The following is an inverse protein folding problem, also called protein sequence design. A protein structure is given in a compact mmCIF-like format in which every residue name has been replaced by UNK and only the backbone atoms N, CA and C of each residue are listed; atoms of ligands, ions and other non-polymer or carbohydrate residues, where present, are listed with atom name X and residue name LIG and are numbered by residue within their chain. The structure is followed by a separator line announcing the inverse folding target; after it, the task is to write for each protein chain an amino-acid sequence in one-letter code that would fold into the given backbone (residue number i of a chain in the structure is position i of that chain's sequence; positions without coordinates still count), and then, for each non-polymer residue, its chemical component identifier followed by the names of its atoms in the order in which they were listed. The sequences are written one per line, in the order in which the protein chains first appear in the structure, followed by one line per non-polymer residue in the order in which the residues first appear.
data_IF_417836837987
#
_entry.id   IF_417836837987
#
_cell.length_a   1.000
_cell.length_b   1.000
_cell.length_c   1.000
_cell.angle_alpha   90.00
_cell.angle_beta   90.00
_cell.angle_gamma   90.00
#
_symmetry.space_group_name_H-M   'P 1'
#
loop_
_entity.id
_entity.type
_entity.pdbx_description
1 polymer ?
#
# COMPACT_ATOMS: atom_id res chain seq x y z
N UNK A 1 -20.26 0.46 -59.75
CA UNK A 1 -20.26 -0.54 -59.80
C UNK A 1 -20.78 -1.82 -58.60
N UNK A 2 -21.67 -2.18 -58.79
CA UNK A 2 -22.09 -3.38 -57.86
C UNK A 2 -21.28 -4.33 -56.86
N UNK A 3 -21.10 -4.49 -55.90
CA UNK A 3 -21.97 -6.31 -55.12
C UNK A 3 -22.15 -5.77 -53.90
N UNK A 4 -23.40 -6.02 -53.71
CA UNK A 4 -23.98 -5.96 -52.08
C UNK A 4 -23.53 -7.66 -52.12
N UNK A 5 -23.61 -8.64 -50.80
CA UNK A 5 -23.74 -10.01 -50.42
C UNK A 5 -24.32 -10.14 -49.58
N UNK A 6 -25.68 -10.66 -49.61
CA UNK A 6 -26.72 -11.04 -48.87
C UNK A 6 -26.61 -12.67 -48.62
N UNK A 7 -26.69 -12.90 -47.24
CA UNK A 7 -26.69 -14.08 -46.98
C UNK A 7 -27.85 -14.48 -46.46
N UNK A 8 -29.18 -14.76 -46.80
CA UNK A 8 -30.68 -15.20 -46.18
C UNK A 8 -30.16 -16.30 -45.12
N UNK A 9 -31.27 -15.96 -43.94
CA UNK A 9 -32.09 -17.12 -43.11
C UNK A 9 -32.99 -17.58 -44.07
N UNK A 10 -32.56 -19.28 -43.26
CA UNK A 10 -33.84 -20.39 -43.70
C UNK A 10 -34.54 -20.83 -42.71
N UNK A 11 -35.97 -20.55 -42.47
CA UNK A 11 -36.59 -20.77 -41.69
C UNK A 11 -37.67 -22.04 -42.42
N UNK A 12 -37.66 -23.50 -41.54
CA UNK A 12 -38.38 -24.15 -41.99
C UNK A 12 -38.97 -25.02 -41.18
N UNK A 13 -40.30 -25.08 -40.86
CA UNK A 13 -40.94 -25.89 -40.27
C UNK A 13 -41.64 -27.32 -41.03
N UNK A 14 -41.56 -27.79 -40.21
CA UNK A 14 -42.12 -29.42 -40.79
C UNK A 14 -42.34 -30.08 -40.01
N UNK A 15 -43.51 -30.45 -39.53
CA UNK A 15 -43.87 -31.42 -38.23
C UNK A 15 -43.77 -32.87 -39.23
N UNK A 16 -43.71 -33.83 -38.47
CA UNK A 16 -44.01 -35.50 -38.83
C UNK A 16 -43.77 -35.91 -37.44
N UNK A 17 -44.78 -36.32 -36.95
CA UNK A 17 -45.00 -37.51 -35.50
C UNK A 17 -44.42 -39.10 -35.81
N UNK A 18 -44.34 -39.35 -34.30
CA UNK A 18 -44.45 -41.08 -34.93
C UNK A 18 -43.73 -42.27 -35.26
N UNK A 19 -42.53 -42.73 -34.34
CA UNK A 19 -42.87 -44.30 -34.43
C UNK A 19 -41.74 -44.44 -32.90
N UNK A 20 -43.56 -44.84 -32.47
CA UNK A 20 -42.92 -46.00 -31.13
C UNK A 20 -42.23 -47.09 -31.58
N UNK A 21 -41.29 -47.39 -30.73
CA UNK A 21 -40.68 -49.09 -29.75
C UNK A 21 -39.52 -48.97 -29.97
N UNK A 22 -39.43 -49.11 -28.40
CA UNK A 22 -38.37 -50.74 -28.33
C UNK A 22 -36.54 -50.46 -28.06
N UNK A 23 -36.78 -49.80 -26.82
CA UNK A 23 -35.39 -49.94 -26.13
C UNK A 23 -35.72 -49.89 -24.75
N UNK A 24 -35.49 -50.94 -23.98
CA UNK A 24 -35.78 -51.04 -22.65
C UNK A 24 -35.57 -50.65 -21.54
N UNK A 25 -36.14 -49.67 -20.87
CA UNK A 25 -36.13 -49.25 -19.52
C UNK A 25 -35.41 -50.39 -18.35
N UNK A 26 -34.12 -50.32 -18.25
CA UNK A 26 -33.83 -50.67 -17.05
C UNK A 26 -34.85 -50.36 -15.87
N UNK A 27 -35.50 -50.76 -15.02
CA UNK A 27 -35.54 -51.24 -13.45
C UNK A 27 -34.94 -49.61 -12.76
N UNK A 28 -35.98 -48.12 -12.72
CA UNK A 28 -35.47 -47.23 -11.56
C UNK A 28 -35.75 -48.02 -10.53
N UNK A 29 -35.03 -48.99 -9.93
CA UNK A 29 -34.69 -48.73 -8.14
C UNK A 29 -35.07 -47.47 -8.02
N UNK A 30 -36.03 -46.27 -7.08
CA UNK A 30 -35.96 -44.84 -6.85
C UNK A 30 -34.35 -44.81 -5.62
N UNK A 31 -33.48 -44.26 -6.87
CA UNK A 31 -32.14 -43.74 -5.74
C UNK A 31 -33.19 -41.75 -5.43
N UNK A 32 -33.00 -42.65 -4.04
CA UNK A 32 -33.17 -41.19 -3.39
C UNK A 32 -32.43 -40.82 -3.02
N UNK A 33 -33.21 -39.12 -3.69
CA UNK A 33 -32.63 -38.01 -4.02
C UNK A 33 -32.29 -37.27 -3.00
N UNK A 34 -31.96 -37.61 -1.67
CA UNK A 34 -31.62 -36.97 -0.50
C UNK A 34 -30.51 -36.74 -0.18
N UNK A 35 -29.59 -37.22 -0.83
CA UNK A 35 -27.95 -37.04 -0.35
C UNK A 35 -27.42 -35.74 -1.64
N UNK A 36 -28.08 -34.53 -1.13
CA UNK A 36 -27.57 -33.55 -1.15
C UNK A 36 -25.52 -33.75 -1.21
N UNK A 37 -25.22 -33.35 -1.97
CA UNK A 37 -22.97 -33.66 -2.02
C UNK A 37 -22.74 -32.65 -0.79
N UNK A 38 -23.45 -31.70 -0.37
CA UNK A 38 -22.68 -30.85 0.49
C UNK A 38 -23.14 -31.78 2.09
N UNK A 39 -23.64 -32.34 2.12
CA UNK A 39 -24.01 -33.00 3.48
C UNK A 39 -23.05 -34.48 3.75
N UNK A 40 -21.72 -34.47 3.08
CA UNK A 40 -20.92 -35.51 3.29
C UNK A 40 -19.55 -34.33 3.63
N UNK A 41 -19.09 -34.32 4.81
CA UNK A 41 -17.79 -33.72 5.49
C UNK A 41 -16.65 -34.45 5.18
N UNK A 42 -16.45 -35.41 3.94
CA UNK A 42 -15.57 -35.51 3.55
C UNK A 42 -15.31 -35.71 2.12
N UNK A 43 -16.61 -34.43 1.30
CA UNK A 43 -16.53 -33.96 -0.06
C UNK A 43 -16.00 -32.83 0.15
N UNK A 44 -14.80 -32.70 -0.43
CA UNK A 44 -14.08 -31.78 -0.97
C UNK A 44 -14.31 -31.43 -2.45
N UNK A 45 -14.96 -30.66 -3.23
CA UNK A 45 -14.86 -30.42 -4.28
C UNK A 45 -13.37 -30.28 -4.62
N UNK A 46 -13.02 -30.58 -5.86
CA UNK A 46 -12.40 -30.49 -6.80
C UNK A 46 -11.90 -29.01 -7.19
N UNK A 47 -10.66 -28.38 -6.95
CA UNK A 47 -10.10 -26.76 -7.39
C UNK A 47 -11.18 -26.19 -8.50
N UNK A 48 -11.46 -27.24 -9.23
CA UNK A 48 -11.80 -26.97 -10.73
C UNK A 48 -13.81 -26.40 -10.40
N UNK A 49 -14.18 -26.85 -9.57
CA UNK A 49 -15.59 -26.50 -9.41
C UNK A 49 -15.39 -24.95 -8.55
N UNK A 50 -14.88 -24.17 -7.82
CA UNK A 50 -14.69 -23.27 -7.73
C UNK A 50 -14.35 -21.81 -8.27
N UNK A 51 -13.68 -22.44 -9.39
CA UNK A 51 -13.52 -21.12 -10.27
C UNK A 51 -14.41 -20.83 -11.53
N UNK A 52 -15.71 -20.24 -11.34
CA UNK A 52 -16.91 -20.22 -11.69
C UNK A 52 -18.28 -19.19 -11.00
N UNK A 53 -17.58 -19.00 -9.99
CA UNK A 53 -18.81 -17.78 -8.50
C UNK A 53 -17.98 -16.20 -8.50
N UNK A 54 -18.90 -15.47 -10.01
CA UNK A 54 -19.11 -13.99 -9.35
C UNK A 54 -19.36 -13.63 -8.15
N UNK A 55 -18.88 -14.16 -7.21
CA UNK A 55 -19.36 -14.26 -5.55
C UNK A 55 -18.21 -14.51 -4.49
N UNK A 56 -18.23 -13.78 -3.42
CA UNK A 56 -17.64 -13.98 -2.23
C UNK A 56 -17.34 -15.39 -2.00
N UNK A 57 -16.41 -16.17 -1.67
CA UNK A 57 -15.74 -17.32 -0.93
C UNK A 57 -15.33 -16.80 0.27
N UNK A 58 -15.69 -17.45 1.41
CA UNK A 58 -15.34 -17.69 2.49
C UNK A 58 -14.72 -19.23 2.84
N UNK A 59 -13.28 -19.11 2.68
CA UNK A 59 -12.46 -20.39 3.35
C UNK A 59 -12.88 -20.64 4.71
N UNK A 60 -11.65 -21.64 5.26
CA UNK A 60 -12.21 -22.21 6.46
C UNK A 60 -11.24 -20.96 7.43
N UNK A 61 -11.48 -21.76 8.93
CA UNK A 61 -10.43 -21.44 9.46
C UNK A 61 -8.67 -21.90 9.90
N UNK A 62 -8.88 -22.90 9.13
CA UNK A 62 -7.65 -23.82 8.64
C UNK A 62 -6.95 -23.02 7.57
N UNK A 63 -5.35 -23.89 7.31
CA UNK A 63 -4.60 -23.01 6.61
C UNK A 63 -4.87 -23.47 5.39
N UNK A 64 -5.38 -22.67 4.05
CA UNK A 64 -6.04 -22.94 3.06
C UNK A 64 -4.99 -22.80 1.81
N UNK A 65 -5.53 -23.29 0.44
CA UNK A 65 -4.50 -22.52 -0.52
C UNK A 65 -5.46 -22.39 -1.77
N UNK A 66 -5.84 -21.39 -2.17
CA UNK A 66 -6.70 -21.19 -2.99
C UNK A 66 -6.17 -20.37 -4.72
N UNK A 67 -6.60 -20.52 -5.57
CA UNK A 67 -6.33 -19.93 -6.75
C UNK A 67 -7.22 -19.92 -7.59
N UNK A 68 -7.48 -18.56 -8.01
CA UNK A 68 -8.87 -17.84 -8.80
C UNK A 68 -8.48 -17.76 -10.16
N UNK A 69 -9.38 -17.53 -11.04
CA UNK A 69 -9.53 -17.57 -12.54
C UNK A 69 -8.67 -16.86 -13.39
N UNK A 70 -10.03 -16.18 -14.63
CA UNK A 70 -9.86 -14.85 -15.44
C UNK A 70 -11.00 -13.81 -15.19
N UNK A 71 -11.46 -14.24 -14.28
CA UNK A 71 -12.95 -13.36 -13.84
C UNK A 71 -12.81 -12.79 -12.13
N UNK A 72 -13.19 -11.82 -11.91
CA UNK A 72 -12.79 -11.11 -10.76
C UNK A 72 -13.18 -11.79 -9.33
N UNK A 73 -12.20 -12.26 -8.79
CA UNK A 73 -12.37 -13.12 -7.66
C UNK A 73 -12.47 -12.01 -6.24
N UNK A 74 -13.40 -12.41 -5.24
CA UNK A 74 -13.62 -12.30 -4.01
C UNK A 74 -13.39 -12.99 -3.16
N UNK A 75 -12.21 -13.31 -2.31
CA UNK A 75 -11.61 -14.02 -0.96
C UNK A 75 -11.47 -13.66 0.40
N UNK A 76 -12.46 -14.71 1.41
CA UNK A 76 -11.26 -13.96 2.19
C UNK A 76 -10.96 -15.91 3.26
N UNK A 77 -9.62 -15.69 3.80
CA UNK A 77 -9.25 -16.51 4.44
C UNK A 77 -9.38 -17.38 5.45
N UNK A 78 -9.88 -16.13 6.36
CA UNK A 78 -10.52 -16.12 7.87
C UNK A 78 -9.47 -16.05 8.50
N UNK A 79 -8.85 -17.66 8.76
CA UNK A 79 -7.63 -17.35 9.93
C UNK A 79 -6.99 -19.06 9.73
N UNK A 80 -5.61 -18.90 9.64
CA UNK A 80 -5.11 -20.03 9.40
C UNK A 80 -3.56 -19.22 8.54
N UNK A 81 -2.66 -20.04 8.09
CA UNK A 81 -1.73 -19.25 7.58
C UNK A 81 -2.10 -19.86 5.78
N UNK A 82 -2.67 -18.67 5.14
CA UNK A 82 -3.54 -19.11 3.95
C UNK A 82 -2.60 -18.70 2.52
N UNK A 83 -2.57 -19.37 1.47
CA UNK A 83 -1.89 -18.71 0.11
C UNK A 83 -3.57 -18.51 -0.64
N UNK A 84 -3.29 -17.36 -0.91
CA UNK A 84 -4.20 -17.04 -1.91
C UNK A 84 -3.96 -16.40 -3.44
N UNK A 85 -4.49 -16.82 -3.87
CA UNK A 85 -4.15 -16.32 -5.51
C UNK A 85 -5.43 -15.99 -6.37
N UNK A 86 -5.57 -14.30 -7.26
CA UNK A 86 -6.53 -13.86 -7.40
C UNK A 86 -6.63 -14.15 -8.79
N UNK A 87 -5.53 -14.34 -9.96
CA UNK A 87 -4.95 -14.81 -11.22
C UNK A 87 -5.33 -13.61 -12.07
N UNK A 88 -6.07 -13.57 -12.94
CA UNK A 88 -6.46 -12.25 -13.55
C UNK A 88 -7.73 -11.90 -13.79
N UNK A 89 -8.13 -10.59 -12.98
CA UNK A 89 -9.26 -10.29 -12.93
C UNK A 89 -8.94 -8.85 -12.20
N UNK A 90 -9.97 -8.50 -11.86
CA UNK A 90 -10.03 -7.27 -10.38
C UNK A 90 -10.58 -7.99 -9.21
N UNK A 91 -9.46 -8.75 -8.39
CA UNK A 91 -9.37 -9.66 -7.64
C UNK A 91 -9.63 -8.72 -5.71
N UNK A 92 -10.50 -9.53 -5.13
CA UNK A 92 -10.40 -8.69 -3.48
C UNK A 92 -10.15 -9.91 -2.63
N UNK A 93 -9.00 -9.77 -2.05
CA UNK A 93 -8.17 -10.99 -1.49
C UNK A 93 -8.13 -10.49 0.16
N UNK A 94 -8.50 -11.30 0.87
CA UNK A 94 -8.19 -10.74 2.45
C UNK A 94 -7.86 -11.66 3.30
N UNK A 95 -6.34 -12.04 3.57
CA UNK A 95 -5.80 -13.39 4.39
C UNK A 95 -6.49 -13.42 5.85
N UNK A 96 -7.03 -12.86 6.27
CA UNK A 96 -7.37 -12.62 7.84
C UNK A 96 -6.58 -12.69 9.01
N UNK A 97 -6.50 -14.26 9.67
CA UNK A 97 -5.68 -13.74 11.11
C UNK A 97 -4.82 -14.94 10.76
N UNK A 98 -3.66 -14.91 10.75
CA UNK A 98 -2.25 -16.15 10.35
C UNK A 98 -1.12 -15.28 9.92
N UNK A 99 0.10 -16.20 9.01
CA UNK A 99 1.03 -15.45 8.37
C UNK A 99 0.40 -15.92 6.77
N UNK A 100 0.02 -15.14 6.33
CA UNK A 100 -0.52 -15.71 5.08
C UNK A 100 0.00 -14.64 3.48
N UNK A 101 -0.15 -15.69 2.17
CA UNK A 101 1.25 -15.48 1.44
C UNK A 101 -0.21 -14.47 0.11
N UNK A 102 -0.26 -13.75 -0.08
CA UNK A 102 -1.61 -12.89 -1.09
C UNK A 102 -0.74 -12.87 -2.50
N UNK A 103 -1.57 -13.10 -3.59
CA UNK A 103 -0.50 -12.47 -5.21
C UNK A 103 -2.19 -12.58 -5.78
N UNK A 104 -1.87 -10.84 -6.15
CA UNK A 104 -3.28 -9.96 -7.02
C UNK A 104 -3.07 -10.90 -8.19
N UNK A 105 -2.20 -10.62 -9.10
CA UNK A 105 -1.59 -11.21 -10.22
C UNK A 105 -1.85 -10.06 -11.22
N UNK A 106 -3.06 -9.79 -12.46
CA UNK A 106 -3.14 -9.31 -13.63
C UNK A 106 -4.30 -8.66 -13.16
N UNK A 107 -4.26 -7.16 -13.60
CA UNK A 107 -5.16 -6.39 -13.14
C UNK A 107 -5.07 -5.64 -12.14
N UNK A 108 -6.01 -4.36 -11.68
CA UNK A 108 -5.84 -4.13 -10.12
C UNK A 108 -6.62 -4.57 -9.23
N UNK A 109 -6.32 -4.91 -8.46
CA UNK A 109 -6.42 -5.99 -7.15
C UNK A 109 -6.55 -5.24 -5.84
N UNK A 110 -7.27 -5.91 -4.82
CA UNK A 110 -7.44 -5.08 -3.67
C UNK A 110 -6.77 -6.47 -2.66
N UNK A 111 -5.96 -5.91 -1.90
CA UNK A 111 -5.33 -6.89 -1.14
C UNK A 111 -5.34 -6.50 0.33
N UNK A 112 -5.43 -7.63 1.51
CA UNK A 112 -5.72 -7.09 2.68
C UNK A 112 -4.61 -8.32 3.73
N UNK A 113 -3.30 -8.27 4.19
CA UNK A 113 -3.25 -9.36 5.02
C UNK A 113 -3.87 -9.99 5.59
N UNK A 114 -4.20 -8.75 7.04
CA UNK A 114 -4.79 -9.28 8.19
C UNK A 114 -4.25 -9.05 9.55
N UNK A 115 -4.10 -10.24 9.93
CA UNK A 115 -3.21 -10.36 10.97
C UNK A 115 -2.58 -11.38 11.26
N UNK A 116 -0.62 -11.16 11.43
CA UNK A 116 0.44 -11.93 10.93
C UNK A 116 1.64 -11.44 10.48
N UNK A 117 2.41 -12.20 10.26
CA UNK A 117 3.51 -11.33 8.99
C UNK A 117 2.99 -12.18 7.96
N UNK A 118 2.64 -11.23 7.44
CA UNK A 118 2.24 -11.51 5.38
C UNK A 118 3.33 -10.91 4.87
N UNK A 119 3.01 -11.93 3.49
CA UNK A 119 3.84 -11.43 2.03
C UNK A 119 2.64 -11.02 1.24
N UNK A 120 2.88 -10.07 0.68
CA UNK A 120 1.57 -9.49 -0.47
C UNK A 120 2.49 -9.56 -1.65
N UNK A 121 1.65 -9.88 -2.57
CA UNK A 121 2.36 -9.35 -4.25
C UNK A 121 1.23 -9.06 -4.95
N UNK A 122 1.27 -7.49 -5.19
CA UNK A 122 -0.02 -6.91 -6.16
C UNK A 122 0.30 -7.47 -7.32
N UNK A 123 1.14 -7.49 -7.95
CA UNK A 123 1.54 -7.67 -9.32
C UNK A 123 1.36 -6.80 -10.75
N UNK A 124 0.41 -6.68 -11.60
CA UNK A 124 0.41 -6.11 -12.41
C UNK A 124 -1.42 -5.22 -12.95
N UNK A 125 -0.72 -4.06 -12.40
CA UNK A 125 -1.94 -3.46 -12.41
C UNK A 125 -2.23 -2.36 -11.47
N UNK A 126 -3.28 -1.48 -10.84
CA UNK A 126 -3.09 -0.66 -10.50
C UNK A 126 -3.86 -1.04 -8.96
N UNK A 127 -2.48 -1.60 -8.19
CA UNK A 127 -3.29 -1.63 -6.71
C UNK A 127 -3.34 -1.15 -5.90
N UNK A 128 -4.07 -1.97 -4.61
CA UNK A 128 -4.54 -1.11 -3.32
C UNK A 128 -4.23 -2.49 -2.40
N UNK A 129 -3.11 -2.17 -1.62
CA UNK A 129 -2.72 -3.19 -0.96
C UNK A 129 -2.49 -2.33 0.75
N UNK A 130 -2.87 -3.17 1.98
CA UNK A 130 -2.84 -3.55 3.55
C UNK A 130 -2.28 -4.29 3.98
N UNK A 131 -0.91 -4.44 4.57
CA UNK A 131 -0.41 -5.26 5.71
C UNK A 131 -1.06 -5.88 6.83
N UNK A 132 -1.56 -4.81 7.53
CA UNK A 132 -2.04 -5.01 8.53
C UNK A 132 -1.26 -5.28 9.77
N UNK A 133 -1.93 -6.36 10.66
CA UNK A 133 -0.49 -6.22 11.62
C UNK A 133 0.10 -7.31 11.85
N UNK A 134 1.73 -6.80 12.14
CA UNK A 134 2.39 -7.40 12.03
C UNK A 134 3.52 -7.31 11.36
N UNK A 135 4.90 -7.82 11.11
CA UNK A 135 5.61 -7.21 10.62
C UNK A 135 5.65 -8.15 8.76
N UNK A 136 5.14 -7.19 7.54
CA UNK A 136 4.64 -7.56 6.03
C UNK A 136 6.02 -7.26 5.52
N UNK A 137 6.17 -8.06 4.27
CA UNK A 137 6.42 -7.85 3.38
C UNK A 137 5.40 -7.44 1.95
N UNK A 138 6.23 -6.34 1.37
CA UNK A 138 4.67 -6.18 0.51
C UNK A 138 5.56 -5.77 -0.89
N UNK A 139 5.56 -6.40 -1.86
CA UNK A 139 6.08 -5.80 -3.41
C UNK A 139 4.55 -5.30 -4.01
N UNK A 140 4.02 -4.22 -4.28
CA UNK A 140 3.17 -3.63 -5.54
C UNK A 140 3.09 -3.99 -7.19
N UNK A 141 4.48 -3.75 -7.68
CA UNK A 141 4.47 -4.17 -8.84
C UNK A 141 4.84 -3.00 -10.16
N UNK A 142 4.27 -3.51 -10.91
CA UNK A 142 4.18 -2.41 -12.15
C UNK A 142 2.77 -1.64 -11.79
N UNK A 143 3.34 -0.54 -12.53
CA UNK A 143 1.91 0.54 -12.78
C UNK A 143 1.82 1.36 -11.30
N UNK A 144 0.78 2.04 -11.22
CA UNK A 144 0.44 3.18 -10.31
C UNK A 144 -0.71 2.45 -8.77
N UNK A 145 0.41 2.48 -7.65
CA UNK A 145 -0.26 1.47 -6.79
C UNK A 145 -0.47 2.33 -5.50
N UNK A 146 -0.85 1.56 -4.43
CA UNK A 146 -1.22 2.17 -3.46
C UNK A 146 -1.14 1.40 -2.27
N UNK A 147 -0.23 1.67 -1.10
CA UNK A 147 -0.34 1.20 -0.05
C UNK A 147 -0.63 1.94 1.07
N UNK A 148 -1.75 1.43 1.82
CA UNK A 148 -2.14 2.22 2.70
C UNK A 148 -2.09 1.83 4.75
N UNK A 149 -1.32 2.14 4.99
CA UNK A 149 -1.00 1.57 6.19
C UNK A 149 -1.82 1.57 7.68
N UNK A 150 -3.06 2.76 7.06
CA UNK A 150 -4.17 2.87 8.03
C UNK A 150 -4.91 2.25 7.85
N UNK A 151 -5.07 1.07 7.36
CA UNK A 151 -6.11 -0.19 7.20
C UNK A 151 -7.43 0.70 6.60
N UNK A 152 -8.53 -0.18 6.27
CA UNK A 152 -9.69 0.12 6.07
C UNK A 152 -10.28 0.67 7.14
N UNK A 153 -10.34 1.81 6.94
CA UNK A 153 -11.16 3.10 8.24
C UNK A 153 -10.93 2.61 9.50
N UNK A 154 -10.21 3.05 10.43
CA UNK A 154 -10.48 3.78 12.05
C UNK A 154 -11.33 3.24 12.74
N UNK A 155 -10.91 1.59 12.57
CA UNK A 155 -11.40 1.00 13.17
C UNK A 155 -10.43 0.03 14.53
N UNK A 156 -9.47 0.79 14.51
CA UNK A 156 -8.70 0.48 15.59
C UNK A 156 -7.95 -0.56 15.88
N UNK A 157 -7.51 -1.27 14.70
CA UNK A 157 -6.59 -1.80 14.34
C UNK A 157 -5.74 -1.22 13.86
N UNK A 158 -4.80 -0.21 14.78
CA UNK A 158 -3.19 0.32 13.96
C UNK A 158 -2.57 -0.53 13.15
N UNK A 159 -2.31 -0.82 11.78
CA UNK A 159 -1.10 -1.85 11.46
C UNK A 159 0.06 -1.25 12.30
N UNK A 160 0.71 -2.50 13.11
CA UNK A 160 1.52 -1.99 13.57
C UNK A 160 2.55 -3.39 13.81
N UNK A 161 3.61 -3.04 13.25
CA UNK A 161 4.41 -3.82 13.01
C UNK A 161 5.84 -2.98 11.86
N UNK A 162 7.37 -3.77 12.05
CA UNK A 162 8.02 -2.72 11.17
C UNK A 162 8.27 -3.51 9.79
N UNK A 163 7.52 -2.84 8.79
CA UNK A 163 6.94 -3.26 7.42
C UNK A 163 8.02 -3.03 6.51
N UNK A 164 7.99 -3.83 5.08
CA UNK A 164 8.91 -3.67 4.14
C UNK A 164 8.00 -3.23 2.90
N UNK A 165 7.58 -2.00 2.66
CA UNK A 165 6.81 -1.95 1.19
C UNK A 165 7.81 -1.86 0.24
N UNK A 166 7.36 -2.20 -1.02
CA UNK A 166 8.06 -1.79 -2.82
C UNK A 166 6.88 -1.46 -3.49
N UNK A 167 7.35 -0.25 -3.91
CA UNK A 167 6.00 0.21 -4.76
C UNK A 167 6.66 -0.36 -5.81
N UNK A 168 7.79 -0.04 -6.39
CA UNK A 168 7.97 -1.13 -7.97
C UNK A 168 8.30 0.33 -9.05
N UNK A 169 7.31 0.00 -9.83
CA UNK A 169 7.38 1.31 -11.14
C UNK A 169 6.19 1.61 -11.69
N UNK A 170 6.28 2.64 -10.66
CA UNK A 170 4.63 3.53 -10.95
C UNK A 170 5.15 5.00 -11.05
N UNK A 171 3.88 5.88 -10.07
CA UNK A 171 3.68 6.69 -9.44
C UNK A 171 2.95 6.17 -8.47
N UNK A 172 3.44 5.75 -7.37
CA UNK A 172 3.05 4.64 -6.30
C UNK A 172 2.96 5.98 -5.25
N UNK A 173 1.48 5.09 -4.44
CA UNK A 173 1.42 6.29 -3.28
C UNK A 173 1.79 5.39 -1.73
N UNK A 174 2.56 5.45 -1.02
CA UNK A 174 3.14 4.48 0.26
C UNK A 174 3.30 5.39 1.26
N UNK A 175 2.22 4.85 2.24
CA UNK A 175 2.19 5.61 3.99
C UNK A 175 1.47 4.24 4.65
N UNK A 176 2.44 4.56 5.62
CA UNK A 176 2.77 3.80 7.01
C UNK A 176 1.84 4.52 8.19
N UNK A 177 2.02 3.61 9.04
CA UNK A 177 1.18 4.49 10.03
C UNK A 177 1.91 4.12 11.69
N UNK A 178 2.34 2.52 12.29
CA UNK A 178 3.18 2.55 13.48
C UNK A 178 4.38 1.28 13.31
N UNK A 179 5.38 1.57 13.32
CA UNK A 179 6.42 1.03 12.93
C UNK A 179 8.00 1.70 12.86
N UNK A 180 8.64 0.80 12.69
CA UNK A 180 9.70 1.26 12.08
C UNK A 180 9.84 0.49 10.94
N UNK A 181 9.16 1.59 9.70
CA UNK A 181 9.08 0.82 8.63
C UNK A 181 9.69 1.26 7.47
N UNK A 182 9.91 0.60 6.07
CA UNK A 182 10.55 0.43 5.00
C UNK A 182 10.04 1.01 3.72
N UNK A 183 10.09 1.96 3.83
CA UNK A 183 8.81 2.15 2.13
C UNK A 183 9.90 2.58 0.78
N UNK A 184 9.98 2.19 -0.12
CA UNK A 184 10.91 2.13 -1.36
C UNK A 184 9.88 2.35 -2.19
N UNK A 185 9.85 3.53 -3.10
CA UNK A 185 9.28 3.83 -4.43
C UNK A 185 9.77 3.15 -5.84
N UNK A 186 10.87 3.10 -5.90
CA UNK A 186 11.32 2.54 -6.81
C UNK A 186 11.54 3.37 -8.44
N UNK A 187 10.61 3.32 -9.33
CA UNK A 187 10.79 3.94 -10.45
C UNK A 187 9.56 4.92 -10.83
N UNK A 188 9.63 5.86 -11.04
CA UNK A 188 8.47 6.75 -11.52
C UNK A 188 8.58 7.53 -10.26
N UNK A 189 7.89 8.59 -10.40
CA UNK A 189 7.55 9.80 -9.33
C UNK A 189 6.18 9.78 -8.14
N UNK A 190 7.15 9.05 -6.72
CA UNK A 190 6.46 8.44 -5.79
C UNK A 190 6.21 9.21 -4.96
N UNK A 191 4.97 8.72 -4.29
CA UNK A 191 4.76 9.97 -2.28
C UNK A 191 4.65 8.85 -1.91
N UNK A 192 5.77 9.00 -0.49
CA UNK A 192 5.91 8.24 0.32
C UNK A 192 6.01 8.94 1.32
N UNK A 193 5.06 8.87 2.59
CA UNK A 193 4.48 9.24 3.85
C UNK A 193 5.14 8.06 5.01
N UNK A 194 6.02 8.40 6.13
CA UNK A 194 5.93 8.05 7.32
C UNK A 194 6.09 8.58 8.37
N UNK A 195 4.79 9.55 8.25
CA UNK A 195 3.96 10.20 9.42
C UNK A 195 3.08 9.26 9.99
N UNK A 196 2.82 9.68 10.81
CA UNK A 196 1.26 9.30 11.93
C UNK A 196 0.41 10.23 11.91
N UNK A 197 -0.98 10.30 11.47
CA UNK A 197 -2.08 11.36 11.31
C UNK A 197 -2.16 12.30 12.65
N UNK A 198 -2.54 11.45 13.55
CA UNK A 198 -2.68 11.77 15.02
C UNK A 198 -1.21 12.75 16.15
N UNK A 199 -0.40 12.02 15.77
CA UNK A 199 0.90 12.73 16.47
C UNK A 199 1.95 12.22 15.61
N UNK A 200 3.03 12.46 16.01
CA UNK A 200 4.21 12.38 14.99
C UNK A 200 4.71 10.70 15.56
N UNK A 201 5.60 10.09 14.69
CA UNK A 201 6.05 8.74 15.26
C UNK A 201 7.02 8.39 15.97
N UNK A 202 7.02 8.14 17.25
CA UNK A 202 8.64 7.97 17.95
C UNK A 202 9.17 6.75 17.37
N UNK A 203 9.12 5.85 16.30
CA UNK A 203 9.73 5.41 15.65
C UNK A 203 10.26 5.55 14.11
N UNK A 204 11.42 5.21 13.59
CA UNK A 204 11.99 5.39 12.90
C UNK A 204 12.23 4.91 11.57
N UNK A 205 11.42 5.63 10.72
CA UNK A 205 11.21 5.00 9.13
C UNK A 205 12.43 5.31 8.32
N UNK A 206 12.78 4.57 7.23
CA UNK A 206 13.42 4.54 6.02
C UNK A 206 12.69 4.64 4.67
N UNK A 207 12.77 5.98 3.74
CA UNK A 207 12.04 6.41 2.54
C UNK A 207 13.01 6.71 1.80
N UNK A 208 13.23 5.30 0.91
CA UNK A 208 13.82 5.57 -0.39
C UNK A 208 12.82 5.68 -1.46
N UNK A 209 12.93 7.32 -1.78
CA UNK A 209 11.80 7.65 -3.42
C UNK A 209 12.78 6.32 -4.50
N UNK A 210 14.15 6.89 -4.91
CA UNK A 210 14.38 5.81 -6.29
C UNK A 210 14.81 6.80 -7.33
N UNK A 211 14.17 6.37 -8.91
CA UNK A 211 14.15 7.41 -9.78
C UNK A 211 12.72 7.74 -10.02
N UNK A 212 12.87 8.92 -9.81
CA UNK A 212 11.98 10.11 -10.18
C UNK A 212 11.86 11.33 -9.75
N UNK A 213 10.96 12.23 -9.56
CA UNK A 213 10.91 13.12 -9.03
C UNK A 213 9.76 12.83 -7.54
N UNK A 214 10.34 12.40 -6.75
CA UNK A 214 9.51 11.98 -5.47
C UNK A 214 9.26 12.59 -4.51
N UNK A 215 8.04 12.89 -3.22
CA UNK A 215 7.96 13.50 -2.73
C UNK A 215 8.01 12.90 -1.55
N UNK A 216 8.53 12.85 -0.36
CA UNK A 216 9.04 12.38 0.77
C UNK A 216 8.72 12.82 2.05
N UNK A 217 8.04 12.80 2.71
CA UNK A 217 7.29 13.11 4.38
C UNK A 217 7.47 12.23 5.39
N UNK A 218 8.45 12.76 5.86
CA UNK A 218 9.42 11.97 7.44
C UNK A 218 8.88 12.85 8.96
N UNK A 219 8.71 12.12 9.40
CA UNK A 219 9.12 12.89 11.05
C UNK A 219 10.27 12.49 11.62
N UNK A 220 10.43 12.67 13.17
CA UNK A 220 11.16 12.31 13.91
C UNK A 220 11.94 11.46 14.10
N UNK A 221 13.24 10.82 13.47
CA UNK A 221 13.98 9.80 13.41
C UNK A 221 14.04 9.31 12.44
N UNK A 222 13.45 9.63 11.40
CA UNK A 222 13.56 9.07 10.02
C UNK A 222 14.78 9.21 8.83
N UNK A 223 14.86 8.15 8.17
CA UNK A 223 15.66 8.61 7.26
C UNK A 223 15.64 8.43 5.94
N UNK A 224 15.69 9.46 5.28
CA UNK A 224 14.94 10.18 3.72
C UNK A 224 15.99 10.19 2.91
N UNK A 225 16.05 9.17 1.72
CA UNK A 225 16.73 9.66 0.63
C UNK A 225 15.75 9.63 -0.79
N UNK A 226 15.85 10.78 -1.40
CA UNK A 226 15.54 11.18 -2.84
C UNK A 226 15.67 10.36 -3.68
N UNK A 227 16.85 10.05 -4.27
CA UNK A 227 17.39 9.20 -5.30
C UNK A 227 17.74 9.76 -6.25
N UNK A 228 17.11 9.63 -7.39
CA UNK A 228 17.66 10.01 -8.74
C UNK A 228 16.62 10.86 -9.41
N UNK A 229 16.68 12.48 -8.96
CA UNK A 229 16.02 13.06 -9.91
C UNK A 229 15.69 14.46 -9.32
N UNK A 230 14.38 15.18 -8.93
CA UNK A 230 14.69 16.53 -8.43
C UNK A 230 13.40 16.08 -6.57
N UNK A 231 13.70 16.11 -5.79
CA UNK A 231 13.37 15.54 -4.85
C UNK A 231 12.29 16.68 -4.09
N UNK A 232 11.29 16.24 -3.38
CA UNK A 232 10.96 17.17 -2.25
C UNK A 232 10.71 15.89 -1.14
N UNK A 233 10.91 17.00 -0.20
CA UNK A 233 11.22 16.38 1.56
C UNK A 233 10.14 17.52 2.29
N UNK A 234 8.88 16.62 2.70
CA UNK A 234 8.91 17.39 3.65
C UNK A 234 8.75 16.72 5.13
N UNK A 235 9.22 17.47 6.55
CA UNK A 235 9.88 17.37 7.08
C UNK A 235 8.51 17.36 8.88
N UNK A 236 7.91 17.09 9.21
CA UNK A 236 6.96 17.19 10.49
C UNK A 236 7.64 17.23 11.88
N UNK A 237 7.99 17.91 12.37
CA UNK A 237 8.41 18.15 13.76
C UNK A 237 7.61 18.76 15.05
N UNK A 238 8.06 18.75 15.98
CA UNK A 238 7.66 19.06 17.86
C UNK A 238 8.50 19.21 18.44
N UNK A 239 8.70 20.81 18.81
CA UNK A 239 9.56 20.62 19.97
C UNK A 239 9.01 20.02 21.18
N UNK A 240 10.19 19.99 22.04
CA UNK A 240 10.49 19.56 23.39
C UNK A 240 10.10 18.76 23.67
N UNK A 241 10.11 17.81 23.07
CA UNK A 241 9.62 16.12 22.96
C UNK A 241 11.17 15.34 23.18
N UNK A 242 12.31 16.14 23.49
CA UNK A 242 13.72 14.89 22.96
C UNK A 242 13.43 13.96 22.18
N UNK A 243 12.53 14.53 20.44
CA UNK A 243 12.76 13.36 19.67
C UNK A 243 13.95 13.55 18.82
N UNK A 244 14.18 12.72 17.67
CA UNK A 244 15.62 12.33 16.91
C UNK A 244 15.16 13.59 16.02
N UNK A 245 16.30 14.04 15.66
CA UNK A 245 16.38 14.83 14.05
C UNK A 245 15.77 13.99 12.99
N UNK A 246 15.04 14.37 11.88
CA UNK A 246 14.92 13.69 10.76
C UNK A 246 16.66 13.42 10.05
N UNK A 247 16.54 12.54 8.84
CA UNK A 247 18.18 12.65 8.17
C UNK A 247 17.99 12.50 6.63
N UNK A 248 18.59 13.61 6.13
CA UNK A 248 18.06 13.48 4.65
C UNK A 248 19.79 12.91 3.49
N UNK A 249 19.69 12.09 3.74
CA UNK A 249 20.93 11.29 3.27
C UNK A 249 22.02 11.33 1.80
N UNK A 250 21.06 12.25 1.20
CA UNK A 250 21.31 12.90 -0.05
C UNK A 250 21.24 13.81 -0.92
N UNK A 251 20.49 14.75 -0.25
CA UNK A 251 19.86 16.07 -0.97
C UNK A 251 20.63 16.29 -1.35
N UNK A 252 20.44 17.30 -2.90
CA UNK A 252 20.74 18.12 -3.92
C UNK A 252 20.31 19.23 -3.69
N UNK A 253 20.95 20.38 -3.08
CA UNK A 253 21.16 21.66 -2.38
C UNK A 253 20.43 22.83 -3.26
N UNK A 254 20.74 22.34 -4.55
CA UNK A 254 21.02 23.45 -5.92
C UNK A 254 19.50 23.13 -6.85
N UNK A 255 18.90 22.05 -6.41
CA UNK A 255 17.97 21.38 -7.30
C UNK A 255 16.73 21.10 -6.28
N UNK A 256 16.63 20.59 -5.13
CA UNK A 256 15.83 19.81 -4.26
C UNK A 256 15.31 21.12 -3.09
N UNK A 257 14.26 20.71 -2.44
CA UNK A 257 13.63 21.53 -1.08
C UNK A 257 13.33 20.94 0.03
N UNK A 258 13.23 21.42 1.00
CA UNK A 258 12.92 21.19 2.38
C UNK A 258 12.20 21.49 2.91
N UNK A 259 10.47 21.59 3.19
CA UNK A 259 9.74 22.04 4.02
C UNK A 259 9.76 21.54 5.42
N UNK A 260 9.33 22.13 6.41
CA UNK A 260 9.07 22.08 7.61
C UNK A 260 7.69 22.48 7.41
N UNK A 261 6.81 21.27 7.69
CA UNK A 261 5.69 21.73 8.27
C UNK A 261 5.03 21.77 10.01
N UNK A 262 5.13 23.43 10.18
CA UNK A 262 4.92 24.19 11.10
C UNK A 262 3.54 24.34 11.56
N UNK A 263 1.94 23.80 11.23
CA UNK A 263 0.88 23.71 11.12
C UNK A 263 0.34 23.92 12.47
N UNK A 264 0.72 22.95 13.12
CA UNK A 264 0.43 22.89 14.62
C UNK A 264 0.83 24.35 15.31
N UNK A 265 1.68 24.85 15.23
CA UNK A 265 2.31 26.34 15.67
C UNK A 265 1.39 27.27 15.33
N UNK A 266 0.37 27.04 15.12
CA UNK A 266 -0.65 28.38 15.01
C UNK A 266 -0.27 29.40 14.17
N UNK A 267 -1.23 30.87 13.73
CA UNK A 267 -0.66 31.86 12.77
C UNK A 267 -0.10 32.35 12.94
N UNK A 268 0.23 32.93 14.26
CA UNK A 268 1.25 33.95 15.47
C UNK A 268 2.25 33.81 15.96
N UNK A 269 2.75 32.12 15.23
CA UNK A 269 4.00 31.32 14.93
C UNK A 269 5.10 32.08 14.52
N UNK A 270 6.34 32.45 14.67
CA UNK A 270 7.44 33.04 13.95
C UNK A 270 8.58 31.69 14.45
N UNK A 271 8.94 31.38 13.37
CA UNK A 271 9.70 29.82 13.54
C UNK A 271 10.94 31.08 12.35
N UNK A 272 12.62 30.76 12.78
CA UNK A 272 13.61 30.56 11.83
C UNK A 272 14.37 29.52 11.95
N UNK A 273 15.26 29.18 10.86
CA UNK A 273 16.46 28.57 10.97
C UNK A 273 17.56 29.04 10.79
N UNK A 274 18.53 27.89 11.31
CA UNK A 274 20.14 28.21 11.11
C UNK A 274 20.64 26.88 10.52
N UNK A 275 21.65 26.65 9.43
CA UNK A 275 22.47 25.60 9.33
C UNK A 275 23.72 25.49 10.00
N UNK A 276 24.56 24.58 10.53
CA UNK A 276 25.52 24.61 11.43
C UNK A 276 26.23 22.88 10.44
N UNK A 277 27.32 23.31 9.76
CA UNK A 277 28.21 22.42 8.71
C UNK A 277 29.48 22.49 8.91
N UNK A 278 29.50 20.94 9.55
CA UNK A 278 30.85 20.51 9.95
C UNK A 278 31.62 19.94 8.84
N UNK A 279 32.79 20.14 8.21
CA UNK A 279 33.37 20.20 7.13
C UNK A 279 34.20 18.74 6.92
N UNK A 280 34.14 17.94 8.19
CA UNK A 280 35.43 17.22 8.45
C UNK A 280 34.14 15.81 7.92
N UNK A 281 32.86 16.13 8.62
CA UNK A 281 31.81 14.74 8.75
C UNK A 281 31.18 15.05 7.04
N UNK A 282 31.45 15.87 6.57
CA UNK A 282 30.37 16.57 5.81
C UNK A 282 28.43 16.65 5.47
N UNK A 283 28.65 16.96 7.09
CA UNK A 283 26.92 16.90 8.11
C UNK A 283 26.39 18.42 7.74
N UNK A 284 25.73 18.79 7.71
CA UNK A 284 24.76 20.24 7.85
C UNK A 284 23.72 20.14 8.79
N UNK A 285 23.52 20.40 9.77
CA UNK A 285 22.35 20.21 10.53
C UNK A 285 21.50 21.60 10.82
N UNK A 286 20.39 21.33 10.52
CA UNK A 286 19.50 22.74 10.61
C UNK A 286 18.69 22.38 11.78
N UNK A 287 19.00 23.74 12.51
CA UNK A 287 18.91 24.08 14.06
C UNK A 287 17.25 24.66 13.41
N UNK A 288 16.31 24.30 14.46
CA UNK A 288 14.87 25.44 14.09
C UNK A 288 14.94 25.82 15.72
N UNK A 289 14.16 27.08 15.90
CA UNK A 289 13.83 28.35 16.83
C UNK A 289 12.71 29.08 16.64
N UNK A 290 12.14 29.26 17.63
CA UNK A 290 10.67 30.30 17.34
C UNK A 290 10.36 30.55 18.62
N UNK A 291 8.46 31.30 18.43
CA UNK A 291 7.92 31.61 19.29
C UNK A 291 6.52 31.61 19.20
N UNK A 292 5.68 31.43 20.09
CA UNK A 292 4.28 31.07 19.79
C UNK A 292 3.65 31.49 21.03
N UNK A 293 2.31 32.00 20.80
CA UNK A 293 1.28 32.48 22.29
C UNK A 293 0.31 31.31 22.19
N UNK A 294 0.89 30.30 23.01
CA UNK A 294 -0.11 29.25 23.78
C UNK A 294 -1.21 30.28 25.46
N UNK A 295 -2.43 30.20 25.00
CA UNK A 295 -3.67 31.01 25.84
C UNK A 295 -2.99 32.30 26.20
N UNK A 296 -2.23 33.14 24.72
CA UNK A 296 -2.12 34.40 25.26
C UNK A 296 -0.82 34.68 26.46
N UNK A 297 -0.07 34.00 26.15
CA UNK A 297 1.38 33.44 27.28
C UNK A 297 2.43 33.71 25.56
N UNK A 298 3.39 34.55 25.63
CA UNK A 298 4.81 33.84 24.73
C UNK A 298 5.58 32.85 25.18
N UNK A 299 4.82 32.05 24.19
CA UNK A 299 6.31 30.45 24.37
C UNK A 299 7.47 31.03 23.32
N UNK A 300 8.45 30.74 24.21
CA UNK A 300 9.67 30.73 23.55
C UNK A 300 10.59 29.47 22.79
N UNK A 301 10.63 29.27 21.47
CA UNK A 301 11.50 27.77 21.32
C UNK A 301 12.51 28.39 21.26
N UNK A 302 13.54 27.50 22.03
CA UNK A 302 15.19 27.55 22.20
C UNK A 302 15.44 26.55 20.71
N UNK A 303 16.73 26.80 20.39
CA UNK A 303 17.74 26.44 18.53
C UNK A 303 17.59 24.50 19.20
N UNK A 304 16.73 23.73 18.70
CA UNK A 304 16.58 22.50 18.24
C UNK A 304 16.93 22.06 17.70
N UNK A 305 17.36 20.75 16.72
CA UNK A 305 17.92 19.91 15.90
C UNK A 305 16.81 19.22 15.12
N UNK A 306 16.02 20.16 13.96
CA UNK A 306 15.51 19.30 13.29
C UNK A 306 15.26 19.01 12.28
N UNK A 307 16.53 18.48 11.98
CA UNK A 307 17.33 18.13 10.58
C UNK A 307 18.83 17.96 10.18
N UNK A 308 19.12 16.97 10.06
CA UNK A 308 20.41 16.39 9.51
C UNK A 308 20.79 15.76 8.26
N UNK A 309 21.12 16.96 7.61
CA UNK A 309 22.21 16.74 6.01
C UNK A 309 23.40 15.99 6.01
N UNK A 310 23.12 14.76 5.18
CA UNK A 310 24.53 14.35 4.93
C UNK A 310 25.17 14.48 3.65
N UNK A 311 26.09 14.00 3.20
CA UNK A 311 26.94 13.97 2.19
C UNK A 311 27.04 15.53 1.34
N UNK A 312 26.92 16.67 2.69
CA UNK A 312 27.18 18.18 2.29
C UNK A 312 28.31 18.90 2.22
N UNK A 313 28.55 19.67 1.52
CA UNK A 313 29.71 20.54 1.18
C UNK A 313 29.16 22.19 1.76
N UNK A 314 30.46 22.83 1.89
CA UNK A 314 30.23 24.39 2.34
C UNK A 314 29.67 25.08 1.07
N UNK A 315 29.48 24.47 -0.45
CA UNK A 315 28.57 25.15 -1.38
C UNK A 315 27.72 24.90 -1.56
N UNK A 316 26.99 23.92 -1.02
CA UNK A 316 25.11 23.02 -1.41
C UNK A 316 24.89 23.80 -0.14
N UNK A 317 25.37 23.87 0.80
CA UNK A 317 25.04 24.50 2.31
C UNK A 317 24.19 26.26 2.12
N UNK A 318 25.32 26.52 1.15
CA UNK A 318 24.83 27.97 0.72
C UNK A 318 23.45 28.02 -0.22
N UNK A 319 23.07 27.02 -1.07
CA UNK A 319 22.27 26.95 -1.79
C UNK A 319 20.91 26.69 -1.06
N UNK A 320 21.35 26.07 0.00
CA UNK A 320 19.85 25.12 0.57
C UNK A 320 18.77 26.20 0.43
N UNK A 321 17.27 25.55 0.05
CA UNK A 321 16.41 26.20 0.20
C UNK A 321 14.89 25.34 1.14
N UNK A 322 15.24 25.86 2.34
CA UNK A 322 14.44 25.40 3.21
C UNK A 322 13.53 26.82 3.14
N UNK A 323 12.04 25.95 3.08
CA UNK A 323 10.60 26.50 3.58
C UNK A 323 10.15 26.35 4.94
N UNK A 324 9.18 27.07 5.25
CA UNK A 324 8.64 27.19 6.70
C UNK A 324 7.41 26.92 6.22
N UNK A 325 6.40 25.80 6.34
CA UNK A 325 5.17 26.27 5.87
C UNK A 325 4.13 26.26 7.15
N UNK A 326 3.61 26.90 7.12
CA UNK A 326 2.44 27.26 8.59
C UNK A 326 1.16 27.14 7.77
N UNK A 327 0.67 26.41 6.78
CA UNK A 327 -0.57 26.22 6.51
C UNK A 327 -1.98 25.42 7.12
N UNK A 328 -2.74 25.59 7.62
CA UNK A 328 -3.61 25.18 8.61
C UNK A 328 -4.71 24.39 8.05
#
# INVERSE_FOLDING_TARGET
MLAIIAITAVFGVGMMADMLSGYGLPDEGAADESEDPASDPSYMPSQAEFASADGLMSLTGDDDDFEGGAEDDTVLGEGGNDVLRGGNGADWLDGGAGNDTLMGGASGDALSGGAGEDYILGGAGEDAVTGGVGDDTIALGDNNDIYDGVGAGNLGFSEAGDDVVRGGAGNDFLRDFDGQDTLLGGLGNDTLNGTHPDSLDEMADVLEGGFGEDALVGDNGDTLTGGAGTDSFEVAFEFDQDRDAVVIADLDAANEVVTFAASDFGADAVMEWEAAFDPDSGTATILLSGSHTVEGTLVTLDQEPALILQNMTAESVTQLQVTLDYAA
#
